data_IF_923184083072
#
_entry.id   IF_923184083072
#
_cell.length_a   1.000
_cell.length_b   1.000
_cell.length_c   1.000
_cell.angle_alpha   90.00
_cell.angle_beta   90.00
_cell.angle_gamma   90.00
#
_symmetry.space_group_name_H-M   'P 1'
#
loop_
_entity.id
_entity.type
_entity.pdbx_description
1 polymer ?
#
# COMPACT_ATOMS: atom_id res chain seq x y z
N UNK A 1 43.00 29.11 -1.69
CA UNK A 1 43.51 27.93 -1.50
C UNK A 1 42.86 27.31 -0.43
N UNK A 2 42.55 27.25 1.11
CA UNK A 2 42.13 26.79 1.98
C UNK A 2 40.40 26.39 1.79
N UNK A 3 39.78 27.64 0.95
CA UNK A 3 38.47 27.39 0.24
C UNK A 3 38.08 26.19 -0.83
N UNK A 4 38.92 25.81 -1.34
CA UNK A 4 39.00 25.05 -2.67
C UNK A 4 38.88 23.03 -1.92
N UNK A 5 40.09 23.05 -0.98
CA UNK A 5 40.27 21.93 -0.41
C UNK A 5 38.64 21.44 0.43
N UNK A 6 37.94 23.04 0.67
CA UNK A 6 36.95 22.41 2.19
C UNK A 6 35.28 21.79 0.79
N UNK A 7 35.25 22.18 -0.40
CA UNK A 7 34.40 21.24 -1.18
C UNK A 7 34.78 20.26 -1.87
N UNK A 8 35.85 19.71 -1.26
CA UNK A 8 36.11 18.20 -2.28
C UNK A 8 36.18 17.41 -1.10
N UNK A 9 36.05 17.49 -0.15
CA UNK A 9 35.87 16.71 1.37
C UNK A 9 34.90 16.14 1.32
N UNK A 10 33.54 16.29 0.61
CA UNK A 10 32.11 15.98 1.12
C UNK A 10 32.11 15.40 -0.34
N UNK A 11 33.32 14.51 -1.04
CA UNK A 11 33.19 13.35 -1.68
C UNK A 11 33.20 12.38 -0.50
N UNK A 12 32.65 11.14 -1.27
CA UNK A 12 32.22 9.64 -0.81
C UNK A 12 31.55 9.17 0.58
N UNK A 13 30.82 9.85 1.37
CA UNK A 13 30.25 8.77 2.15
C UNK A 13 28.89 8.46 2.66
N UNK A 14 28.11 8.81 1.03
CA UNK A 14 26.53 8.29 0.99
C UNK A 14 26.27 7.09 0.20
N UNK A 15 27.63 6.37 -0.88
CA UNK A 15 27.29 5.61 -1.55
C UNK A 15 27.57 4.00 -0.52
N UNK A 16 26.83 3.74 0.43
CA UNK A 16 27.02 2.76 1.44
C UNK A 16 25.67 1.97 1.55
N UNK A 17 25.52 0.97 0.69
CA UNK A 17 24.41 -0.31 0.90
C UNK A 17 23.46 -0.21 1.46
N UNK A 18 22.31 -0.76 1.42
CA UNK A 18 22.36 -1.87 0.43
C UNK A 18 20.82 -2.39 0.78
N UNK A 19 19.91 -2.52 -0.36
CA UNK A 19 19.23 -3.94 -0.14
C UNK A 19 18.22 -3.67 -1.79
N UNK A 20 18.78 -4.06 -2.71
CA UNK A 20 17.66 -4.91 -3.69
C UNK A 20 16.84 -5.73 -3.10
N UNK A 21 15.59 -5.09 -2.33
CA UNK A 21 14.27 -5.44 -2.44
C UNK A 21 14.13 -5.58 -3.86
N UNK A 22 14.44 -6.64 -4.74
CA UNK A 22 13.50 -7.05 -5.29
C UNK A 22 12.38 -7.51 -4.51
N UNK A 23 11.30 -6.57 -4.40
CA UNK A 23 10.15 -6.74 -3.74
C UNK A 23 9.22 -7.88 -4.69
N UNK A 24 9.47 -8.90 -5.09
CA UNK A 24 8.49 -9.65 -5.70
C UNK A 24 7.32 -8.84 -5.57
N UNK A 25 6.61 -8.39 -6.03
CA UNK A 25 5.78 -7.78 -6.66
C UNK A 25 4.77 -8.99 -7.31
N UNK A 26 4.85 -10.04 -5.82
CA UNK A 26 3.62 -10.97 -6.47
C UNK A 26 2.15 -9.93 -7.10
N UNK A 27 2.28 -9.14 -7.96
CA UNK A 27 0.95 -9.26 -8.76
C UNK A 27 -0.37 -10.39 -8.29
N UNK A 28 -0.17 -10.29 -7.52
CA UNK A 28 -1.75 -11.12 -7.45
C UNK A 28 -2.47 -9.90 -7.77
N UNK A 29 -3.24 -10.80 -8.89
CA UNK A 29 -3.99 -10.23 -9.82
C UNK A 29 -5.34 -9.38 -8.71
N UNK A 30 -5.37 -8.00 -8.52
CA UNK A 30 -5.98 -7.29 -7.55
C UNK A 30 -7.20 -7.10 -8.58
N UNK A 31 -7.64 -7.60 -9.49
CA UNK A 31 -8.78 -8.27 -9.75
C UNK A 31 -9.53 -9.00 -8.89
N UNK A 32 -8.69 -9.89 -9.05
CA UNK A 32 -9.49 -11.43 -8.01
C UNK A 32 -9.24 -11.53 -6.79
N UNK A 33 -8.87 -10.66 -5.84
CA UNK A 33 -9.09 -10.53 -4.26
C UNK A 33 -10.19 -11.28 -3.56
N UNK A 34 -10.19 -12.14 -2.73
CA UNK A 34 -11.32 -12.66 -2.35
C UNK A 34 -12.35 -11.89 -1.42
N UNK A 35 -11.47 -10.54 -0.70
CA UNK A 35 -12.36 -9.65 0.28
C UNK A 35 -12.85 -8.50 -0.59
N UNK A 36 -12.44 -8.36 -2.23
CA UNK A 36 -12.89 -7.51 -2.94
C UNK A 36 -14.66 -7.29 -2.98
N UNK A 37 -15.20 -8.65 -3.22
CA UNK A 37 -16.26 -8.76 -2.79
C UNK A 37 -17.27 -9.77 -1.87
N UNK A 38 -18.90 -9.12 -2.04
CA UNK A 38 -19.01 -9.91 -0.75
C UNK A 38 -19.61 -11.92 -0.52
N UNK A 39 -19.28 -12.09 0.24
CA UNK A 39 -19.38 -14.05 0.39
C UNK A 39 -20.66 -14.52 -0.07
N UNK A 40 -20.35 -15.26 -0.94
CA UNK A 40 -21.44 -16.19 -1.86
C UNK A 40 -22.53 -16.68 -0.22
N UNK A 41 -21.23 -17.47 0.50
CA UNK A 41 -21.87 -18.62 1.56
C UNK A 41 -22.95 -17.85 2.72
N UNK A 42 -23.62 -18.81 3.22
CA UNK A 42 -24.48 -18.43 4.51
C UNK A 42 -23.73 -17.11 5.47
N UNK A 43 -24.84 -16.62 5.41
CA UNK A 43 -24.45 -15.58 6.57
C UNK A 43 -23.49 -14.37 5.90
N UNK A 44 -22.54 -14.45 4.60
CA UNK A 44 -21.76 -14.13 4.25
C UNK A 44 -20.61 -14.43 4.60
N UNK A 45 -20.10 -15.56 4.84
CA UNK A 45 -19.40 -15.83 6.18
C UNK A 45 -17.78 -16.04 5.44
N UNK A 46 -16.59 -15.47 5.19
CA UNK A 46 -15.72 -15.90 4.72
C UNK A 46 -14.99 -16.91 4.16
N UNK A 47 -15.12 -17.17 2.65
CA UNK A 47 -14.69 -18.49 2.25
C UNK A 47 -12.98 -18.74 2.55
N UNK A 48 -12.54 -19.24 3.57
CA UNK A 48 -11.06 -19.26 3.71
C UNK A 48 -10.56 -20.70 3.03
N UNK A 49 -11.44 -20.98 1.96
CA UNK A 49 -10.64 -21.89 0.87
C UNK A 49 -9.99 -20.93 -0.55
N UNK A 50 -10.46 -20.02 -0.27
CA UNK A 50 -9.74 -18.55 -1.50
C UNK A 50 -9.08 -17.67 -0.57
N UNK A 51 -8.98 -17.67 0.73
CA UNK A 51 -7.80 -16.38 1.57
C UNK A 51 -6.89 -17.15 1.24
N UNK A 52 -5.54 -16.47 1.05
CA UNK A 52 -4.34 -16.67 1.18
C UNK A 52 -3.62 -15.40 2.06
N UNK A 53 -2.19 -15.47 2.64
CA UNK A 53 -1.51 -14.78 2.89
C UNK A 53 -1.26 -13.39 2.31
N UNK A 54 -1.26 -13.55 1.11
CA UNK A 54 -0.65 -12.44 0.15
C UNK A 54 -2.10 -11.46 0.02
N UNK A 55 -3.72 -11.89 -0.02
CA UNK A 55 -4.77 -11.07 0.14
C UNK A 55 -4.84 -9.98 0.79
N UNK A 56 -3.98 -10.11 1.95
CA UNK A 56 -4.34 -9.30 3.56
C UNK A 56 -4.11 -7.63 3.11
N UNK A 57 -2.64 -7.59 2.06
CA UNK A 57 -2.08 -6.43 2.61
C UNK A 57 -2.48 -5.71 1.23
N UNK A 58 -2.50 -5.79 -0.07
CA UNK A 58 -3.40 -5.18 -1.49
C UNK A 58 -4.97 -4.94 -0.17
N UNK A 59 -5.54 -6.30 0.19
CA UNK A 59 -7.48 -5.86 0.59
C UNK A 59 -7.51 -4.75 1.64
N UNK A 60 -6.14 -5.00 2.54
CA UNK A 60 -6.11 -3.58 3.71
C UNK A 60 -5.99 -2.38 3.07
N UNK A 61 -5.09 -2.31 2.11
CA UNK A 61 -4.98 -1.10 1.55
C UNK A 61 -5.95 0.08 0.75
N UNK A 62 -6.48 -1.43 -0.39
CA UNK A 62 -7.86 -1.13 -0.77
C UNK A 62 -8.81 -0.42 0.14
N UNK A 63 -9.32 -0.98 1.00
CA UNK A 63 -10.33 -0.88 2.26
C UNK A 63 -9.64 0.80 2.82
N UNK A 64 -8.98 0.90 3.26
CA UNK A 64 -8.15 2.28 3.56
C UNK A 64 -8.80 2.96 2.39
N UNK A 65 -7.91 3.45 1.28
CA UNK A 65 -8.18 4.39 0.09
C UNK A 65 -9.96 4.63 -0.03
N UNK A 66 -10.38 3.46 0.03
CA UNK A 66 -12.22 3.44 -0.28
C UNK A 66 -12.40 4.17 0.63
N UNK A 67 -12.46 3.93 2.15
CA UNK A 67 -12.72 4.63 3.39
C UNK A 67 -12.57 6.19 3.25
N UNK A 68 -11.66 6.15 2.94
CA UNK A 68 -10.87 7.62 2.86
C UNK A 68 -11.92 8.47 1.98
N UNK A 69 -12.09 7.55 0.71
CA UNK A 69 -12.78 8.72 -0.08
C UNK A 69 -14.62 8.61 0.00
N UNK A 70 -14.71 7.72 1.13
CA UNK A 70 -16.22 8.00 1.84
C UNK A 70 -16.28 8.82 2.62
N UNK A 71 -14.88 8.94 3.61
CA UNK A 71 -15.08 10.18 4.82
C UNK A 71 -15.47 11.52 3.89
N UNK A 72 -13.98 11.91 2.77
CA UNK A 72 -13.91 12.73 2.13
C UNK A 72 -15.28 13.48 1.55
N UNK A 73 -15.74 12.12 0.97
CA UNK A 73 -17.31 12.51 0.08
C UNK A 73 -18.54 12.98 1.38
N UNK A 74 -18.30 12.51 2.66
CA UNK A 74 -19.33 12.92 3.82
C UNK A 74 -19.10 14.29 4.12
N UNK A 75 -17.77 14.51 4.38
CA UNK A 75 -16.61 15.61 4.91
C UNK A 75 -16.74 16.89 3.98
N UNK A 76 -17.17 16.88 2.99
CA UNK A 76 -17.03 18.11 1.81
C UNK A 76 -18.55 17.82 1.67
N UNK A 77 -19.62 16.94 1.72
CA UNK A 77 -21.20 17.27 1.50
C UNK A 77 -20.98 18.83 1.69
N UNK A 78 -21.36 19.40 0.90
CA UNK A 78 -22.50 20.61 1.29
C UNK A 78 -24.07 20.43 1.44
N UNK A 79 -24.57 19.41 1.52
CA UNK A 79 -25.75 19.48 1.89
C UNK A 79 -25.79 18.92 3.67
N UNK A 80 -26.16 19.97 4.26
CA UNK A 80 -26.16 20.28 5.83
C UNK A 80 -27.09 19.08 6.16
N UNK A 81 -26.88 18.73 7.21
CA UNK A 81 -28.06 17.65 8.19
C UNK A 81 -29.22 18.47 8.59
#
# INVERSE_FOLDING_TARGET
>A
MKIVYGLIVTAVVFTSCNNNKNANSASSDSTSNPFFQKSTLAYQAPDFTKIKDADFKPAMQKGIDGQMKEIDSIANDAAAP
#
